data_IF_870207838575
#
_entry.id   IF_870207838575
#
_cell.length_a   1.000
_cell.length_b   1.000
_cell.length_c   1.000
_cell.angle_alpha   90.00
_cell.angle_beta   90.00
_cell.angle_gamma   90.00
#
_symmetry.space_group_name_H-M   'P 1'
#
loop_
_entity.id
_entity.type
_entity.pdbx_description
1 polymer ?
#
# COMPACT_ATOMS: atom_id res chain seq x y z
N UNK A 1 -50.54 15.18 -29.76
CA UNK A 1 -49.93 14.59 -28.46
C UNK A 1 -48.63 15.51 -28.64
N UNK A 2 -49.02 17.19 -28.37
CA UNK A 2 -47.53 17.65 -28.35
C UNK A 2 -46.02 17.36 -27.57
N UNK A 3 -44.84 17.15 -27.29
CA UNK A 3 -44.01 16.95 -26.31
C UNK A 3 -43.84 18.01 -25.57
N UNK A 4 -44.36 18.51 -24.25
CA UNK A 4 -43.92 19.59 -23.59
C UNK A 4 -42.77 19.67 -23.34
N UNK A 5 -42.06 21.11 -23.96
CA UNK A 5 -40.52 20.88 -24.12
C UNK A 5 -40.24 21.31 -22.21
N UNK A 6 -39.39 20.73 -21.87
CA UNK A 6 -38.62 21.27 -20.44
C UNK A 6 -37.42 22.40 -20.31
N UNK A 7 -37.93 23.68 -19.72
CA UNK A 7 -37.25 24.58 -18.92
C UNK A 7 -35.47 24.30 -19.33
N UNK A 8 -34.69 25.47 -19.79
CA UNK A 8 -33.45 24.82 -19.79
C UNK A 8 -32.60 24.51 -18.94
N UNK A 9 -33.33 25.26 -17.74
CA UNK A 9 -32.40 25.21 -16.41
C UNK A 9 -32.45 23.66 -15.74
N UNK A 10 -33.44 23.09 -16.47
CA UNK A 10 -33.94 21.70 -16.27
C UNK A 10 -33.66 20.55 -16.73
N UNK A 11 -32.56 20.76 -17.99
CA UNK A 11 -32.45 19.80 -18.84
C UNK A 11 -31.01 18.96 -18.23
N UNK A 12 -30.54 17.85 -18.12
CA UNK A 12 -29.80 16.92 -17.41
C UNK A 12 -28.63 17.38 -18.04
N UNK A 13 -27.69 18.42 -17.35
CA UNK A 13 -26.18 18.32 -17.79
C UNK A 13 -25.74 16.90 -17.51
N UNK A 14 -25.24 16.61 -18.59
CA UNK A 14 -24.21 15.40 -18.29
C UNK A 14 -22.77 16.03 -17.66
N UNK A 15 -21.99 15.63 -16.44
CA UNK A 15 -21.25 16.06 -15.73
C UNK A 15 -19.84 14.53 -16.10
N UNK A 16 -19.01 14.69 -16.98
CA UNK A 16 -17.79 13.62 -16.95
C UNK A 16 -17.18 14.01 -15.88
N UNK A 17 -17.37 13.28 -14.83
CA UNK A 17 -15.89 13.37 -13.76
C UNK A 17 -15.30 12.39 -14.27
N UNK A 18 -13.80 12.74 -14.53
CA UNK A 18 -12.20 11.97 -15.40
C UNK A 18 -11.98 11.28 -14.03
N UNK A 19 -12.42 10.07 -14.04
CA UNK A 19 -12.12 9.35 -12.98
C UNK A 19 -11.20 8.80 -12.58
N UNK A 20 -10.45 8.65 -13.62
CA UNK A 20 -8.68 8.54 -13.93
C UNK A 20 -8.06 9.53 -12.80
N UNK A 21 -8.15 10.55 -13.33
CA UNK A 21 -7.43 12.09 -13.21
C UNK A 21 -7.79 12.32 -11.25
N UNK A 22 -8.92 11.73 -11.17
CA UNK A 22 -9.25 11.78 -9.96
C UNK A 22 -8.67 11.03 -8.96
N UNK A 23 -8.48 10.03 -9.48
CA UNK A 23 -7.87 8.26 -8.61
C UNK A 23 -6.11 9.14 -8.56
N UNK A 24 -5.67 9.80 -9.32
CA UNK A 24 -4.04 9.71 -9.83
C UNK A 24 -4.23 10.98 -8.65
N UNK A 25 -4.78 12.05 -8.59
CA UNK A 25 -4.81 13.21 -7.71
C UNK A 25 -5.13 12.58 -6.15
N UNK A 26 -5.89 11.92 -5.95
CA UNK A 26 -6.02 11.24 -4.38
C UNK A 26 -4.86 10.21 -4.62
N UNK A 27 -3.61 9.78 -5.22
CA UNK A 27 -2.94 9.14 -4.97
C UNK A 27 -1.68 9.77 -4.80
N UNK A 28 -1.83 11.11 -5.54
CA UNK A 28 -0.29 11.97 -4.86
C UNK A 28 -0.36 12.81 -3.98
N UNK A 29 -1.89 13.08 -3.78
CA UNK A 29 -1.99 13.67 -2.00
C UNK A 29 -1.77 12.55 -1.29
N UNK A 30 -1.68 11.46 -0.93
CA UNK A 30 -1.77 10.38 -0.23
C UNK A 30 0.04 9.86 -0.22
N UNK A 31 0.79 10.39 -1.38
CA UNK A 31 2.42 10.24 -1.31
C UNK A 31 2.67 10.54 0.13
N UNK A 32 3.13 11.65 0.07
CA UNK A 32 3.74 12.17 1.64
C UNK A 32 3.70 11.58 2.58
N UNK A 33 2.38 10.99 3.25
CA UNK A 33 1.78 10.13 3.89
C UNK A 33 2.40 8.60 3.85
N UNK A 34 2.25 8.21 2.28
CA UNK A 34 2.48 6.69 2.56
C UNK A 34 4.25 6.20 2.45
N UNK A 35 4.63 7.14 2.68
CA UNK A 35 6.54 6.93 2.50
C UNK A 35 6.68 6.56 4.43
N UNK A 36 6.09 7.48 5.40
CA UNK A 36 5.97 7.37 7.07
C UNK A 36 5.40 5.79 6.84
N UNK A 37 4.40 6.19 6.77
CA UNK A 37 3.13 4.56 7.01
C UNK A 37 3.53 3.36 6.52
N UNK A 38 3.62 3.32 5.07
CA UNK A 38 4.60 2.37 4.15
C UNK A 38 5.87 1.66 5.55
N UNK A 39 6.65 3.06 5.83
CA UNK A 39 8.08 2.90 6.66
C UNK A 39 7.63 1.97 8.01
N UNK A 40 6.34 2.48 8.92
CA UNK A 40 5.81 2.10 9.67
C UNK A 40 5.20 0.38 9.85
N UNK A 41 4.88 0.33 8.71
CA UNK A 41 4.22 -1.03 8.45
C UNK A 41 5.42 -1.94 8.20
N UNK A 42 6.18 -1.18 7.54
CA UNK A 42 7.69 -2.22 7.11
C UNK A 42 8.22 -2.67 8.27
N UNK A 43 8.51 -1.39 9.17
CA UNK A 43 9.02 -2.00 10.72
C UNK A 43 8.33 -3.07 11.55
N UNK A 44 6.86 -2.76 11.48
CA UNK A 44 6.08 -3.40 12.37
C UNK A 44 6.34 -5.19 11.85
N UNK A 45 6.11 -5.61 10.11
CA UNK A 45 6.48 -6.47 9.82
C UNK A 45 7.96 -7.19 9.53
N UNK A 46 8.71 -6.21 10.04
CA UNK A 46 10.15 -7.00 9.99
C UNK A 46 10.27 -7.39 11.97
N UNK A 47 9.45 -6.46 12.20
CA UNK A 47 9.44 -7.08 13.99
C UNK A 47 8.69 -8.06 13.73
N UNK A 48 7.54 -8.67 13.23
CA UNK A 48 6.68 -9.57 13.60
C UNK A 48 7.44 -10.83 12.83
N UNK A 49 8.04 -10.97 11.87
CA UNK A 49 9.56 -11.81 11.26
C UNK A 49 10.22 -12.00 12.03
N UNK A 50 11.15 -11.56 12.92
CA UNK A 50 12.14 -11.50 13.88
C UNK A 50 11.59 -12.05 15.11
N UNK A 51 10.26 -12.26 16.03
CA UNK A 51 9.62 -12.81 16.81
C UNK A 51 9.31 -13.47 16.36
N UNK A 52 8.34 -14.41 15.01
CA UNK A 52 8.52 -15.86 14.34
C UNK A 52 9.46 -16.28 14.61
N UNK A 53 11.19 -15.85 14.14
CA UNK A 53 12.02 -16.48 13.82
C UNK A 53 12.96 -16.69 15.59
N UNK A 54 11.99 -15.80 16.47
CA UNK A 54 12.69 -15.85 18.06
C UNK A 54 14.15 -15.13 18.01
N UNK A 55 14.07 -14.29 17.60
CA UNK A 55 15.42 -13.36 17.46
C UNK A 55 15.56 -12.14 18.06
N UNK A 56 13.77 -11.80 18.78
CA UNK A 56 13.61 -10.70 19.71
C UNK A 56 12.25 -11.31 20.44
N UNK A 57 12.21 -10.33 21.52
CA UNK A 57 10.81 -10.30 22.41
C UNK A 57 10.14 -9.40 22.06
N UNK A 58 8.81 -9.60 22.91
CA UNK A 58 7.47 -8.48 22.23
C UNK A 58 7.93 -7.06 22.64
N UNK A 59 8.70 -6.79 23.94
CA UNK A 59 8.52 -5.53 24.04
C UNK A 59 10.21 -4.92 23.63
N UNK A 60 10.63 -5.90 22.50
CA UNK A 60 11.92 -4.83 21.83
C UNK A 60 11.96 -4.03 20.93
N UNK A 61 12.33 -2.86 21.17
CA UNK A 61 12.50 -1.60 20.22
C UNK A 61 13.37 -2.37 18.97
N UNK A 62 13.07 -2.10 17.46
CA UNK A 62 13.91 -2.58 16.57
C UNK A 62 14.89 -1.48 16.31
N UNK A 63 15.93 -1.59 15.98
CA UNK A 63 16.61 -0.97 16.50
C UNK A 63 17.54 -1.17 14.99
N UNK A 64 19.09 -0.64 14.40
CA UNK A 64 19.56 -1.08 13.20
C UNK A 64 20.19 -2.41 13.23
N UNK A 65 20.46 -2.83 14.67
CA UNK A 65 21.26 -4.44 14.76
C UNK A 65 20.09 -5.42 14.27
N UNK A 66 18.91 -5.22 14.77
CA UNK A 66 18.14 -6.10 14.11
C UNK A 66 17.52 -6.22 12.11
N UNK A 67 17.83 -4.93 12.07
CA UNK A 67 17.79 -4.68 10.34
C UNK A 67 19.34 -5.76 9.62
N UNK A 68 19.73 -6.15 10.67
CA UNK A 68 21.31 -6.56 9.73
C UNK A 68 21.02 -7.89 10.20
N UNK A 69 20.46 -8.60 11.17
CA UNK A 69 19.94 -9.58 11.88
C UNK A 69 18.69 -10.38 10.80
N UNK A 70 17.77 -9.20 10.26
CA UNK A 70 16.68 -9.61 9.73
C UNK A 70 17.34 -10.03 8.14
N UNK A 71 18.40 -9.12 8.25
CA UNK A 71 18.93 -8.90 6.12
C UNK A 71 19.65 -10.93 6.00
N UNK A 72 20.64 -10.95 7.43
CA UNK A 72 20.84 -12.32 7.59
C UNK A 72 20.36 -12.96 7.45
N UNK A 73 19.36 -13.68 8.29
CA UNK A 73 18.70 -14.98 9.11
C UNK A 73 17.42 -14.90 8.30
N UNK A 74 16.37 -14.39 8.24
CA UNK A 74 15.42 -14.17 7.57
C UNK A 74 15.41 -14.18 6.10
N UNK A 75 15.97 -12.64 5.55
CA UNK A 75 16.21 -13.02 4.18
C UNK A 75 17.00 -13.75 3.32
N UNK A 76 18.34 -14.07 3.93
CA UNK A 76 19.10 -15.24 2.95
C UNK A 76 18.01 -16.75 2.83
N UNK A 77 17.20 -16.86 4.20
CA UNK A 77 16.54 -18.18 3.84
C UNK A 77 15.48 -18.13 2.62
N UNK A 78 14.64 -16.67 2.21
CA UNK A 78 13.93 -16.63 1.22
C UNK A 78 14.64 -16.53 -0.05
N UNK A 79 15.50 -17.20 -0.25
CA UNK A 79 15.81 -17.17 -1.84
C UNK A 79 16.07 -18.54 -2.10
N UNK A 80 15.58 -19.64 -1.07
CA UNK A 80 15.40 -21.34 -1.35
C UNK A 80 14.36 -21.91 -1.68
N UNK A 81 12.89 -20.94 -2.05
CA UNK A 81 11.83 -21.17 -2.72
C UNK A 81 11.13 -20.85 -3.58
N UNK A 82 12.22 -20.70 -4.62
CA UNK A 82 11.71 -20.02 -5.85
C UNK A 82 11.54 -21.42 -7.15
N UNK A 83 10.34 -21.73 -6.19
CA UNK A 83 9.72 -22.95 -7.33
C UNK A 83 9.37 -21.88 -9.12
N UNK A 84 10.46 -21.93 -9.40
CA UNK A 84 9.99 -20.55 -10.92
C UNK A 84 9.11 -22.12 -11.64
N UNK A 85 8.16 -21.98 -11.61
CA UNK A 85 7.07 -22.53 -12.80
C UNK A 85 7.33 -22.10 -14.06
N UNK A 86 7.86 -22.32 -14.44
CA UNK A 86 8.13 -21.96 -15.88
C UNK A 86 7.54 -23.24 -16.98
N UNK A 87 6.30 -22.80 -17.41
CA UNK A 87 5.20 -23.61 -18.31
C UNK A 87 5.20 -23.02 -19.54
#
# INVERSE_FOLDING_TARGET
MGRKQVPYEMQKKSKSVHLEQWIWDLAAQMQPCRSAAIRDLFLDKIKEDLLEAGLVKEDSAITKEHADLYIKEVLKEGSFNKKCFCG
#
